data_IF_577380119675
#
_entry.id   IF_577380119675
#
_cell.length_a   1.000
_cell.length_b   1.000
_cell.length_c   1.000
_cell.angle_alpha   90.00
_cell.angle_beta   90.00
_cell.angle_gamma   90.00
#
_symmetry.space_group_name_H-M   'P 1'
#
loop_
_entity.id
_entity.type
_entity.pdbx_description
1 polymer ?
#
# COMPACT_ATOMS: atom_id res chain seq x y z
N UNK A 1 27.56 -23.25 -7.89
CA UNK A 1 26.44 -23.75 -8.90
C UNK A 1 26.44 -22.45 -9.85
N UNK A 2 27.04 -21.62 -9.53
CA UNK A 2 27.31 -20.32 -10.72
C UNK A 2 28.10 -20.02 -11.81
N UNK A 3 28.44 -21.29 -12.14
CA UNK A 3 29.66 -21.52 -12.89
C UNK A 3 29.04 -22.26 -14.51
N UNK A 4 27.73 -22.11 -14.58
CA UNK A 4 27.05 -23.25 -15.99
C UNK A 4 26.74 -22.16 -16.52
N UNK A 5 25.95 -20.72 -16.37
CA UNK A 5 25.59 -19.96 -17.20
C UNK A 5 26.06 -19.14 -18.37
N UNK A 6 27.30 -19.59 -18.31
CA UNK A 6 27.85 -18.65 -19.44
C UNK A 6 28.50 -18.87 -20.60
N UNK A 7 27.75 -20.46 -20.76
CA UNK A 7 28.51 -21.17 -22.00
C UNK A 7 27.45 -21.07 -23.50
N UNK A 8 25.96 -20.70 -22.67
CA UNK A 8 24.89 -20.79 -23.69
C UNK A 8 24.57 -19.61 -24.85
N UNK A 9 25.21 -18.31 -24.74
CA UNK A 9 25.16 -17.28 -25.54
C UNK A 9 26.20 -16.90 -26.43
N UNK A 10 27.31 -17.53 -27.10
CA UNK A 10 28.26 -17.01 -27.80
C UNK A 10 27.92 -17.90 -29.36
N UNK A 11 26.57 -18.09 -29.28
CA UNK A 11 26.12 -17.68 -31.03
C UNK A 11 25.29 -16.92 -31.30
N UNK A 12 24.97 -16.18 -31.70
CA UNK A 12 24.71 -15.12 -33.02
C UNK A 12 24.75 -13.74 -32.83
N UNK A 13 25.33 -13.58 -33.67
CA UNK A 13 25.28 -11.89 -34.52
C UNK A 13 26.73 -10.89 -34.30
N UNK A 14 27.68 -11.33 -35.34
CA UNK A 14 28.31 -10.54 -35.77
C UNK A 14 27.99 -9.72 -36.85
N UNK A 15 27.95 -8.34 -36.39
CA UNK A 15 28.63 -7.55 -37.24
C UNK A 15 28.77 -6.06 -36.59
N UNK A 16 30.00 -5.57 -36.54
CA UNK A 16 30.01 -3.93 -36.34
C UNK A 16 31.02 -3.37 -35.03
N UNK A 17 32.28 -3.49 -34.88
CA UNK A 17 33.04 -2.94 -34.06
C UNK A 17 33.18 -2.71 -32.53
N UNK A 18 32.70 -3.76 -32.16
CA UNK A 18 32.69 -4.42 -30.45
C UNK A 18 33.85 -5.03 -30.46
N UNK A 19 34.67 -5.34 -31.47
CA UNK A 19 35.84 -7.10 -30.94
C UNK A 19 37.08 -6.48 -30.40
N UNK A 20 37.65 -5.20 -30.78
CA UNK A 20 39.07 -4.66 -30.01
C UNK A 20 38.77 -4.34 -28.22
N UNK A 21 37.92 -4.02 -27.90
CA UNK A 21 37.59 -3.75 -26.65
C UNK A 21 37.35 -5.02 -25.60
N UNK A 22 36.63 -5.79 -26.50
CA UNK A 22 36.11 -7.56 -25.94
C UNK A 22 37.34 -8.10 -25.45
N UNK A 23 38.50 -8.48 -26.88
CA UNK A 23 39.09 -9.00 -26.63
C UNK A 23 40.37 -8.43 -26.05
N UNK A 24 40.79 -6.84 -25.69
CA UNK A 24 41.09 -6.48 -24.85
C UNK A 24 41.15 -7.01 -23.41
N UNK A 25 39.82 -6.72 -22.47
CA UNK A 25 38.92 -7.47 -21.63
C UNK A 25 38.90 -8.68 -21.35
N UNK A 26 39.03 -9.00 -22.22
CA UNK A 26 38.87 -10.88 -22.07
C UNK A 26 40.67 -10.88 -22.17
N UNK A 27 41.95 -10.48 -22.57
CA UNK A 27 43.09 -10.41 -22.39
C UNK A 27 43.97 -10.05 -20.93
N UNK A 28 42.99 -8.79 -20.12
CA UNK A 28 43.04 -8.13 -18.94
C UNK A 28 42.75 -9.02 -18.06
N UNK A 29 41.22 -9.90 -18.23
CA UNK A 29 40.89 -11.31 -17.49
C UNK A 29 41.62 -12.00 -16.95
N UNK A 30 42.25 -12.36 -17.89
CA UNK A 30 43.14 -13.55 -18.25
C UNK A 30 44.91 -13.22 -17.67
N UNK A 31 45.28 -12.70 -17.86
CA UNK A 31 46.38 -11.79 -17.17
C UNK A 31 45.91 -11.40 -15.77
N UNK A 32 44.68 -10.87 -14.92
CA UNK A 32 43.96 -10.95 -13.37
C UNK A 32 44.22 -12.28 -12.81
N UNK A 33 43.82 -13.30 -13.50
CA UNK A 33 43.33 -14.89 -13.21
C UNK A 33 45.00 -15.07 -12.91
N UNK A 34 45.89 -14.90 -13.95
CA UNK A 34 47.18 -15.28 -13.94
C UNK A 34 48.04 -14.97 -12.85
N UNK A 35 47.65 -13.54 -12.45
CA UNK A 35 48.82 -12.86 -12.05
C UNK A 35 47.88 -13.47 -10.02
N UNK A 36 46.87 -13.44 -9.45
CA UNK A 36 45.56 -14.72 -9.17
C UNK A 36 46.82 -15.65 -8.97
N UNK A 37 46.52 -16.91 -9.72
CA UNK A 37 47.04 -18.20 -9.69
C UNK A 37 48.75 -17.85 -9.58
N UNK A 38 49.89 -17.13 -9.57
CA UNK A 38 50.76 -16.82 -9.56
C UNK A 38 51.04 -16.66 -7.75
N UNK A 39 50.14 -15.03 -7.61
CA UNK A 39 49.92 -14.83 -5.73
C UNK A 39 49.67 -16.33 -5.02
N UNK A 40 48.60 -16.94 -5.55
CA UNK A 40 47.89 -18.06 -4.81
C UNK A 40 49.47 -19.10 -4.66
N UNK A 41 50.16 -19.70 -5.57
CA UNK A 41 51.24 -20.36 -5.72
C UNK A 41 52.62 -20.09 -4.62
N UNK A 42 52.69 -18.74 -4.43
CA UNK A 42 53.73 -17.83 -4.06
C UNK A 42 53.12 -18.32 -2.56
N UNK A 43 51.53 -18.15 -2.42
CA UNK A 43 51.10 -18.42 -1.23
C UNK A 43 51.26 -19.75 -0.62
N UNK A 44 51.81 -20.66 -1.31
CA UNK A 44 51.35 -22.16 -1.10
C UNK A 44 52.78 -21.97 -0.83
N UNK A 45 54.19 -21.82 -0.88
CA UNK A 45 55.17 -22.02 -0.55
C UNK A 45 56.02 -21.00 0.45
N UNK A 46 55.08 -20.07 1.23
CA UNK A 46 55.08 -19.42 2.27
C UNK A 46 55.35 -20.42 3.70
N UNK A 47 54.44 -21.39 3.84
CA UNK A 47 54.50 -22.03 5.09
C UNK A 47 55.78 -23.06 4.48
N UNK A 48 56.55 -23.29 3.45
CA UNK A 48 57.30 -24.49 3.10
C UNK A 48 58.51 -23.64 3.76
N UNK A 49 58.75 -22.12 2.97
CA UNK A 49 59.94 -21.25 3.49
C UNK A 49 59.57 -21.18 5.13
N UNK A 50 58.98 -20.71 5.33
CA UNK A 50 58.83 -20.63 7.39
C UNK A 50 59.12 -21.91 8.03
N UNK A 51 58.74 -23.06 7.47
CA UNK A 51 59.18 -24.43 7.67
C UNK A 51 61.19 -23.77 7.90
N UNK A 52 61.41 -24.38 6.21
CA UNK A 52 62.65 -24.36 6.16
C UNK A 52 63.37 -23.00 6.86
N UNK A 53 62.95 -22.24 7.04
CA UNK A 53 63.64 -21.01 8.64
C UNK A 53 63.37 -21.35 9.79
N UNK A 54 62.46 -22.10 10.11
CA UNK A 54 62.36 -22.95 11.42
C UNK A 54 63.84 -23.75 11.78
N UNK A 55 63.81 -24.78 10.47
CA UNK A 55 64.69 -25.62 10.60
C UNK A 55 66.01 -25.30 10.80
N UNK A 56 66.21 -24.65 10.00
CA UNK A 56 67.57 -23.53 9.92
C UNK A 56 67.71 -22.55 11.28
N UNK A 57 66.43 -22.56 11.86
CA UNK A 57 66.79 -21.92 12.97
C UNK A 57 67.05 -22.44 14.07
N UNK A 58 66.23 -23.83 14.17
CA UNK A 58 66.62 -24.58 15.09
C UNK A 58 67.97 -25.57 15.14
N UNK A 59 68.33 -25.64 13.70
CA UNK A 59 69.43 -26.25 13.85
C UNK A 59 71.03 -25.09 13.96
N UNK A 60 70.54 -24.35 13.90
CA UNK A 60 71.42 -22.79 14.53
C UNK A 60 71.50 -22.74 15.96
N UNK A 61 70.26 -22.75 16.66
CA UNK A 61 70.42 -22.91 18.03
C UNK A 61 70.86 -23.89 18.57
N UNK A 62 70.91 -25.15 18.09
CA UNK A 62 71.62 -26.31 18.33
C UNK A 62 73.48 -26.32 17.89
N UNK A 63 73.40 -25.65 17.36
CA UNK A 63 75.19 -25.27 16.88
C UNK A 63 75.48 -24.43 17.25
N UNK A 64 74.92 -23.44 18.03
CA UNK A 64 75.19 -22.60 19.16
C UNK A 64 75.35 -22.69 20.49
N UNK A 65 74.31 -23.64 21.31
CA UNK A 65 74.48 -24.60 22.17
C UNK A 65 76.08 -24.87 22.68
N UNK A 66 76.94 -24.83 21.84
CA UNK A 66 78.33 -25.18 22.34
C UNK A 66 79.29 -24.55 22.57
N UNK A 67 79.19 -23.14 22.32
CA UNK A 67 80.03 -21.99 23.00
C UNK A 67 79.36 -20.93 23.48
N UNK A 68 79.65 -20.58 24.44
CA UNK A 68 79.38 -19.31 25.56
C UNK A 68 79.03 -17.82 25.29
N UNK A 69 77.92 -17.85 26.13
CA UNK A 69 78.13 -16.88 26.78
C UNK A 69 78.18 -15.55 26.62
N UNK A 70 78.61 -15.18 25.77
CA UNK A 70 78.43 -13.30 24.98
C UNK A 70 77.37 -13.15 24.22
N UNK A 71 76.77 -13.72 23.91
CA UNK A 71 76.13 -13.24 22.10
C UNK A 71 73.87 -13.23 22.60
N UNK A 72 73.48 -13.62 23.70
CA UNK A 72 71.98 -14.00 23.33
C UNK A 72 71.93 -12.55 23.65
N UNK A 73 71.71 -11.39 23.40
CA UNK A 73 71.11 -10.48 23.68
C UNK A 73 70.50 -9.88 22.49
N UNK A 74 72.07 -9.99 21.74
CA UNK A 74 72.00 -9.46 20.21
C UNK A 74 71.10 -9.94 19.47
N UNK A 75 71.21 -11.41 19.51
CA UNK A 75 70.06 -12.22 18.99
C UNK A 75 68.91 -12.25 18.90
N UNK A 76 68.81 -12.05 20.69
CA UNK A 76 67.44 -11.95 20.82
C UNK A 76 66.66 -10.49 20.03
N UNK A 77 67.24 -9.18 19.74
CA UNK A 77 67.48 -8.49 19.45
C UNK A 77 66.69 -8.41 18.23
N UNK A 78 67.93 -9.28 17.36
CA UNK A 78 67.42 -9.55 15.91
C UNK A 78 66.20 -10.42 15.84
N UNK A 79 66.20 -11.26 16.74
CA UNK A 79 65.09 -12.37 16.42
C UNK A 79 63.64 -11.25 17.02
N UNK A 80 63.69 -10.16 17.95
CA UNK A 80 62.68 -9.24 17.87
C UNK A 80 62.06 -8.17 16.70
N UNK A 81 63.58 -7.54 16.34
CA UNK A 81 63.22 -7.07 14.98
C UNK A 81 62.64 -7.99 13.95
N UNK A 82 62.84 -8.56 13.83
CA UNK A 82 62.54 -9.99 12.42
C UNK A 82 61.22 -10.20 12.40
N UNK A 83 60.94 -10.57 14.11
CA UNK A 83 59.40 -10.46 14.30
C UNK A 83 58.25 -9.20 14.28
N UNK A 84 58.81 -8.50 14.52
CA UNK A 84 57.97 -6.89 13.73
C UNK A 84 58.06 -6.91 12.64
N UNK A 85 59.09 -7.27 11.79
CA UNK A 85 59.29 -7.25 10.53
C UNK A 85 58.32 -8.15 9.63
N UNK A 86 58.09 -9.59 10.29
CA UNK A 86 57.02 -9.96 10.05
C UNK A 86 55.69 -9.99 10.26
N UNK A 87 55.45 -9.17 11.30
CA UNK A 87 53.92 -8.33 11.77
C UNK A 87 53.44 -7.64 10.99
N UNK A 88 54.73 -6.48 10.56
CA UNK A 88 54.34 -5.19 9.75
C UNK A 88 54.27 -6.23 8.29
N UNK A 89 54.76 -7.07 7.84
CA UNK A 89 54.59 -7.49 6.71
C UNK A 89 52.74 -8.65 6.50
N UNK A 90 52.69 -9.13 7.30
CA UNK A 90 51.63 -9.51 7.83
C UNK A 90 50.57 -8.66 7.57
N UNK A 91 50.93 -7.54 8.28
CA UNK A 91 49.16 -6.56 8.22
C UNK A 91 49.09 -5.78 6.98
N UNK A 92 50.39 -6.02 6.33
CA UNK A 92 50.34 -5.03 4.98
C UNK A 92 49.82 -6.19 3.99
N UNK A 93 49.79 -7.25 4.12
CA UNK A 93 49.39 -8.38 3.43
C UNK A 93 47.83 -8.46 3.68
N UNK A 94 47.57 -8.47 4.99
CA UNK A 94 46.07 -8.41 5.23
C UNK A 94 45.30 -7.24 4.78
N UNK A 95 45.64 -5.91 4.57
CA UNK A 95 45.69 -4.67 4.38
C UNK A 95 45.39 -5.07 2.87
N UNK A 96 46.23 -5.37 2.03
CA UNK A 96 46.19 -5.85 0.46
C UNK A 96 45.09 -6.81 0.12
N UNK A 97 44.64 -7.50 0.76
CA UNK A 97 44.00 -8.63 0.57
C UNK A 97 42.50 -8.30 1.32
N UNK A 98 42.59 -7.06 1.51
CA UNK A 98 41.21 -6.36 1.99
C UNK A 98 40.71 -5.62 0.47
N UNK A 99 42.15 -4.82 0.32
CA UNK A 99 41.97 -3.62 -1.10
C UNK A 99 41.55 -4.50 -2.13
N UNK A 100 41.92 -5.68 -2.22
CA UNK A 100 41.43 -6.25 -3.37
C UNK A 100 40.39 -6.77 -3.50
N UNK A 101 40.18 -7.74 -1.85
CA UNK A 101 38.52 -7.84 -1.85
C UNK A 101 37.64 -6.84 -2.33
N UNK A 102 37.63 -5.36 -1.96
CA UNK A 102 37.13 -3.67 -1.67
C UNK A 102 36.93 -3.83 -3.02
N UNK A 103 37.94 -3.87 -3.99
CA UNK A 103 38.13 -3.69 -5.88
C UNK A 103 37.26 -4.81 -5.98
N UNK A 104 37.33 -5.91 -6.11
CA UNK A 104 36.46 -7.18 -6.87
C UNK A 104 34.81 -6.55 -6.21
N UNK A 105 34.65 -6.07 -4.66
CA UNK A 105 32.96 -5.67 -4.73
C UNK A 105 32.90 -4.10 -5.52
N UNK A 106 33.83 -3.66 -6.10
CA UNK A 106 33.46 -2.14 -6.71
C UNK A 106 33.56 -2.92 -8.01
N UNK A 107 34.28 -3.87 -8.61
CA UNK A 107 34.16 -3.86 -9.94
C UNK A 107 32.71 -4.59 -10.11
N UNK A 108 32.43 -5.11 -9.31
CA UNK A 108 31.00 -5.77 -9.51
C UNK A 108 29.74 -4.99 -9.24
N UNK A 109 29.72 -4.14 -8.32
CA UNK A 109 28.95 -3.12 -8.36
C UNK A 109 28.65 -2.16 -9.69
N UNK A 110 29.78 -1.71 -10.32
CA UNK A 110 30.02 -1.15 -11.19
C UNK A 110 29.55 -1.87 -12.70
N UNK A 111 29.43 -3.34 -12.62
CA UNK A 111 29.20 -4.25 -13.24
C UNK A 111 27.58 -3.73 -13.53
N UNK A 112 26.97 -4.27 -12.23
CA UNK A 112 25.59 -4.01 -11.99
C UNK A 112 24.71 -3.29 -12.36
N UNK A 113 25.26 -2.09 -11.94
CA UNK A 113 25.14 -0.22 -12.40
C UNK A 113 25.26 -0.13 -14.18
N UNK A 114 25.84 -0.82 -14.59
CA UNK A 114 26.29 -0.50 -15.89
C UNK A 114 25.03 -1.62 -16.67
N UNK A 115 25.12 -2.89 -16.13
CA UNK A 115 23.94 -3.77 -16.72
C UNK A 115 22.41 -2.85 -16.63
N UNK A 116 21.64 -2.53 -15.43
CA UNK A 116 20.96 -1.51 -15.28
C UNK A 116 20.67 -0.96 -15.96
N UNK A 117 21.62 0.28 -16.21
CA UNK A 117 21.86 1.47 -17.55
C UNK A 117 21.56 1.33 -18.82
N UNK A 118 22.62 -0.06 -18.93
CA UNK A 118 22.07 -0.58 -20.58
C UNK A 118 20.66 -0.58 -20.91
N UNK A 119 20.25 -1.85 -19.85
CA UNK A 119 18.62 -2.37 -19.83
C UNK A 119 17.69 -0.98 -20.01
N UNK A 120 18.06 -0.05 -18.88
CA UNK A 120 17.08 0.77 -19.08
C UNK A 120 17.09 1.77 -20.21
N UNK A 121 18.42 2.00 -20.56
CA UNK A 121 18.36 2.46 -21.97
C UNK A 121 17.61 2.42 -23.32
N UNK A 122 17.77 0.84 -22.84
CA UNK A 122 17.47 -0.56 -24.09
C UNK A 122 15.87 -0.61 -24.24
N UNK A 123 15.08 0.11 -22.77
CA UNK A 123 13.42 0.06 -22.54
C UNK A 123 13.32 1.03 -22.87
N UNK A 124 13.99 2.44 -22.96
CA UNK A 124 13.55 3.75 -23.68
C UNK A 124 13.68 3.44 -24.95
N UNK A 125 14.47 3.33 -25.77
CA UNK A 125 14.77 3.20 -27.19
C UNK A 125 13.70 2.33 -27.68
N UNK A 126 13.33 1.27 -27.04
CA UNK A 126 12.40 0.38 -27.46
C UNK A 126 10.47 0.81 -27.58
N UNK A 127 10.47 1.36 -25.76
CA UNK A 127 9.24 2.42 -25.50
C UNK A 127 8.98 3.26 -26.79
N UNK A 128 10.15 3.84 -27.30
CA UNK A 128 9.61 5.17 -28.12
C UNK A 128 9.32 4.77 -29.25
N UNK A 129 10.38 3.72 -29.73
CA UNK A 129 9.98 2.94 -31.49
C UNK A 129 8.77 2.18 -31.33
N UNK A 130 8.19 1.41 -30.27
CA UNK A 130 7.40 0.33 -30.32
C UNK A 130 6.05 0.60 -29.30
N UNK A 131 6.19 1.64 -28.45
CA UNK A 131 4.80 1.77 -27.66
C UNK A 131 3.57 1.35 -27.59
N UNK A 132 3.53 1.50 -29.42
CA UNK A 132 1.60 0.84 -29.51
C UNK A 132 1.88 -0.35 -30.16
N UNK A 133 2.46 -0.95 -30.78
CA UNK A 133 2.79 -2.29 -31.36
C UNK A 133 3.22 -3.32 -30.15
N UNK A 134 3.84 -3.20 -29.08
CA UNK A 134 4.15 -3.88 -27.94
C UNK A 134 3.30 -4.97 -27.40
N UNK A 135 3.91 -6.28 -28.27
CA UNK A 135 3.04 -7.23 -27.68
C UNK A 135 2.85 -7.99 -26.12
N UNK A 136 1.97 -8.29 -25.87
CA UNK A 136 1.52 -8.12 -24.07
C UNK A 136 2.90 -9.01 -23.80
N UNK A 137 2.88 -10.81 -24.17
CA UNK A 137 4.86 -10.67 -24.25
C UNK A 137 5.75 -10.64 -23.86
N UNK A 138 6.15 -9.32 -24.64
CA UNK A 138 7.48 -8.89 -24.61
C UNK A 138 7.62 -7.80 -23.48
N UNK A 139 5.93 -7.20 -22.98
CA UNK A 139 6.00 -6.32 -22.57
C UNK A 139 6.15 -7.06 -20.54
N UNK A 140 5.34 -7.88 -20.39
CA UNK A 140 5.73 -8.66 -19.23
C UNK A 140 7.07 -8.81 -19.07
N UNK A 141 8.25 -9.71 -20.04
CA UNK A 141 9.56 -10.13 -20.26
C UNK A 141 9.99 -8.81 -19.95
N UNK A 142 10.34 -7.88 -20.23
CA UNK A 142 10.82 -6.16 -19.97
C UNK A 142 10.38 -6.23 -18.56
N UNK A 143 9.41 -5.85 -18.07
CA UNK A 143 8.80 -5.78 -17.08
C UNK A 143 9.26 -7.04 -16.05
N UNK A 144 9.41 -7.67 -16.00
CA UNK A 144 10.01 -8.64 -15.65
C UNK A 144 11.47 -8.58 -15.18
N UNK A 145 12.24 -8.51 -15.92
CA UNK A 145 13.28 -8.04 -16.02
C UNK A 145 14.19 -6.52 -15.37
N UNK A 146 13.16 -5.81 -16.09
CA UNK A 146 13.37 -4.59 -15.34
C UNK A 146 12.89 -4.53 -13.45
N UNK A 147 12.26 -4.98 -13.06
CA UNK A 147 11.43 -5.37 -11.49
C UNK A 147 12.97 -5.92 -10.97
N UNK A 148 13.42 -7.15 -11.33
CA UNK A 148 14.23 -7.98 -11.31
C UNK A 148 15.81 -6.96 -11.31
N UNK A 149 16.06 -6.61 -12.11
CA UNK A 149 17.57 -5.60 -11.81
C UNK A 149 17.14 -4.82 -10.79
N UNK A 150 16.06 -3.69 -10.74
CA UNK A 150 15.54 -2.79 -9.86
C UNK A 150 15.95 -3.09 -8.38
N UNK A 151 15.36 -4.29 -8.13
CA UNK A 151 15.49 -5.16 -6.77
C UNK A 151 17.04 -5.65 -6.48
N UNK A 152 17.87 -5.78 -7.50
CA UNK A 152 19.05 -5.83 -6.76
C UNK A 152 20.06 -4.22 -6.48
N UNK A 153 19.64 -3.94 -7.16
CA UNK A 153 20.00 -2.60 -7.19
C UNK A 153 19.88 -1.59 -5.80
N UNK A 154 18.30 -1.61 -5.78
CA UNK A 154 17.52 -1.54 -4.49
C UNK A 154 18.63 -2.07 -2.85
N UNK A 155 18.45 -3.48 -2.84
CA UNK A 155 19.01 -4.49 -2.05
C UNK A 155 20.52 -3.99 -1.91
N UNK A 156 21.14 -3.56 -2.59
CA UNK A 156 22.91 -3.22 -2.58
C UNK A 156 23.56 -1.76 -2.11
N UNK A 157 22.17 -1.09 -2.33
CA UNK A 157 22.83 0.72 -1.92
C UNK A 157 23.61 1.21 -3.02
N UNK A 158 23.53 0.54 -4.14
CA UNK A 158 24.30 0.75 -5.33
C UNK A 158 23.66 2.45 -6.23
N UNK A 159 22.56 2.68 -5.96
CA UNK A 159 21.99 4.21 -6.67
C UNK A 159 22.86 5.24 -6.74
N UNK A 160 23.25 5.75 -7.57
CA UNK A 160 23.90 7.09 -7.87
C UNK A 160 22.53 8.01 -8.45
N UNK A 161 22.57 8.96 -8.43
CA UNK A 161 21.82 10.48 -8.73
C UNK A 161 21.38 10.03 -10.09
N UNK A 162 22.29 10.12 -11.45
CA UNK A 162 21.94 9.71 -12.69
C UNK A 162 21.54 9.01 -12.73
N UNK A 163 21.58 7.49 -11.59
CA UNK A 163 20.53 6.06 -11.91
C UNK A 163 19.34 6.08 -11.69
N UNK A 164 18.93 7.30 -10.45
CA UNK A 164 18.20 7.28 -10.26
C UNK A 164 16.61 7.89 -11.15
N UNK A 165 17.25 8.86 -11.86
CA UNK A 165 16.22 10.00 -12.68
C UNK A 165 16.39 8.60 -14.20
N UNK A 166 16.98 7.93 -14.61
CA UNK A 166 16.93 7.21 -15.87
C UNK A 166 16.06 6.13 -15.06
N UNK A 167 15.94 5.39 -13.92
CA UNK A 167 15.27 4.40 -13.46
C UNK A 167 13.74 4.90 -13.47
N UNK A 168 13.33 6.18 -12.86
CA UNK A 168 12.07 6.43 -12.35
C UNK A 168 11.34 7.26 -13.88
N UNK A 169 12.15 7.38 -15.00
CA UNK A 169 11.57 7.65 -16.55
C UNK A 169 11.37 6.43 -17.04
N UNK A 170 12.35 5.65 -16.96
CA UNK A 170 11.73 4.58 -17.57
C UNK A 170 10.42 3.55 -17.20
N UNK A 171 11.03 3.45 -15.81
CA UNK A 171 9.60 3.03 -14.84
C UNK A 171 8.25 3.67 -15.44
N UNK A 172 7.97 5.24 -15.18
CA UNK A 172 7.03 6.00 -15.88
C UNK A 172 6.56 5.54 -17.37
N UNK A 173 7.46 5.20 -18.29
CA UNK A 173 7.04 5.02 -19.48
C UNK A 173 6.20 3.49 -19.36
N UNK A 174 6.76 3.01 -18.77
CA UNK A 174 6.55 1.13 -18.47
C UNK A 174 4.57 1.30 -17.72
N UNK A 175 5.03 1.80 -16.76
CA UNK A 175 3.70 2.31 -16.58
C UNK A 175 2.53 2.82 -17.10
N UNK A 176 3.20 4.01 -18.18
CA UNK A 176 2.05 4.10 -19.17
C UNK A 176 1.59 3.20 -20.54
N UNK A 177 2.93 2.50 -20.90
CA UNK A 177 2.10 1.05 -21.71
C UNK A 177 1.24 0.43 -21.02
N UNK A 178 1.25 0.33 -19.73
CA UNK A 178 0.74 -0.71 -18.84
C UNK A 178 -0.54 0.02 -18.51
N UNK A 179 -0.51 0.84 -18.12
CA UNK A 179 -1.87 1.57 -17.97
C UNK A 179 -3.31 1.34 -19.14
N UNK A 180 -2.14 1.94 -20.70
CA UNK A 180 -3.05 1.62 -21.63
C UNK A 180 -3.56 0.44 -22.02
N UNK A 181 -2.99 -0.69 -21.90
CA UNK A 181 -3.34 -2.15 -22.16
C UNK A 181 -4.40 -2.42 -21.51
N UNK A 182 -4.33 -1.94 -19.64
CA UNK A 182 -5.15 -2.13 -18.41
C UNK A 182 -6.62 -1.38 -19.10
N UNK A 183 -6.80 -0.45 -19.62
CA UNK A 183 -7.32 0.16 -19.65
C UNK A 183 -8.51 -0.13 -21.18
N UNK A 184 -7.26 -1.14 -21.82
CA UNK A 184 -8.04 -1.24 -23.48
C UNK A 184 -8.42 -2.73 -22.80
N UNK A 185 -8.46 -3.36 -22.32
CA UNK A 185 -8.59 -4.90 -21.29
C UNK A 185 -9.83 -4.95 -20.42
N UNK A 186 -9.83 -3.84 -19.81
CA UNK A 186 -11.10 -2.97 -19.07
C UNK A 186 -12.08 -3.21 -19.97
N UNK A 187 -11.92 -2.71 -20.97
CA UNK A 187 -13.13 -1.73 -21.54
C UNK A 187 -13.64 -2.71 -22.64
N UNK A 188 -12.41 -4.11 -23.04
CA UNK A 188 -13.01 -5.34 -23.66
C UNK A 188 -13.42 -6.60 -22.83
N UNK A 189 -13.99 -6.13 -21.67
CA UNK A 189 -13.64 -7.63 -20.50
C UNK A 189 -12.48 -8.51 -20.64
N UNK A 190 -11.46 -8.00 -21.05
CA UNK A 190 -10.58 -9.24 -21.10
C UNK A 190 -9.95 -10.02 -19.95
N UNK A 191 -10.61 -11.04 -19.37
CA UNK A 191 -9.46 -11.14 -18.00
C UNK A 191 -8.19 -12.24 -18.26
N UNK A 192 -7.71 -12.13 -18.91
CA UNK A 192 -6.42 -12.98 -19.30
C UNK A 192 -5.52 -11.64 -19.63
N UNK A 193 -5.90 -10.53 -20.46
CA UNK A 193 -5.27 -9.47 -20.35
C UNK A 193 -4.85 -8.77 -18.95
N UNK A 194 -6.14 -8.59 -18.21
CA UNK A 194 -6.62 -7.65 -17.26
C UNK A 194 -5.43 -8.35 -15.96
N UNK A 195 -5.45 -9.52 -15.86
CA UNK A 195 -4.42 -10.47 -14.67
C UNK A 195 -2.94 -10.31 -15.42
N UNK A 196 -2.31 -10.49 -16.48
CA UNK A 196 -1.10 -9.76 -17.12
C UNK A 196 -1.03 -8.66 -16.46
N UNK A 197 -1.81 -7.85 -16.88
CA UNK A 197 -1.35 -6.45 -16.14
C UNK A 197 -1.21 -6.01 -15.05
N UNK A 198 -2.13 -6.88 -14.26
CA UNK A 198 -2.09 -6.53 -12.97
C UNK A 198 -0.87 -7.58 -12.06
N UNK A 199 0.13 -8.53 -12.98
CA UNK A 199 0.77 -8.93 -12.39
C UNK A 199 2.02 -8.12 -13.04
N UNK A 200 2.17 -7.25 -14.07
CA UNK A 200 3.01 -5.99 -14.46
C UNK A 200 3.48 -5.26 -13.06
N UNK A 201 2.06 -5.05 -12.84
CA UNK A 201 2.05 -4.09 -11.66
C UNK A 201 2.21 -4.28 -10.49
N UNK A 202 2.23 -5.70 -10.41
CA UNK A 202 2.44 -6.15 -8.95
C UNK A 202 4.13 -6.63 -8.99
N UNK A 203 4.74 -6.67 -10.33
CA UNK A 203 6.00 -6.83 -10.05
C UNK A 203 6.96 -5.67 -9.80
N UNK A 204 6.24 -4.45 -10.82
CA UNK A 204 7.08 -2.99 -10.33
C UNK A 204 6.84 -2.66 -8.52
N UNK A 205 6.04 -2.95 -7.97
CA UNK A 205 5.32 -2.95 -6.69
C UNK A 205 4.54 -1.25 -6.93
N UNK A 206 4.10 -1.26 -8.03
CA UNK A 206 2.85 -0.32 -8.58
C UNK A 206 1.03 -0.46 -8.38
N UNK A 207 0.92 -1.18 -7.46
CA UNK A 207 -0.41 -1.07 -6.76
C UNK A 207 -1.39 -0.02 -6.99
N UNK A 208 -0.90 1.02 -5.75
CA UNK A 208 -1.66 2.47 -6.20
C UNK A 208 -1.79 3.20 -7.29
N UNK A 209 -0.73 2.72 -8.30
CA UNK A 209 -1.33 3.63 -9.51
C UNK A 209 -2.22 2.63 -10.30
N UNK A 210 -2.15 1.78 -10.46
CA UNK A 210 -3.34 0.78 -10.97
C UNK A 210 -4.33 1.02 -10.12
N UNK A 211 -4.80 1.09 -9.07
CA UNK A 211 -6.17 1.28 -8.55
C UNK A 211 -6.10 2.51 -8.73
N UNK A 212 -5.69 3.83 -8.94
CA UNK A 212 -5.34 5.02 -9.33
C UNK A 212 -5.83 5.32 -10.95
N UNK A 213 -5.59 4.77 -11.25
CA UNK A 213 -5.57 5.17 -13.27
C UNK A 213 -6.84 4.18 -13.72
N UNK A 214 -7.49 3.23 -12.81
CA UNK A 214 -8.84 2.83 -12.99
C UNK A 214 -9.98 3.76 -11.83
N UNK A 215 -9.71 4.13 -10.45
CA UNK A 215 -10.38 5.10 -10.15
C UNK A 215 -10.84 6.66 -11.27
N UNK A 216 -9.29 6.64 -11.80
CA UNK A 216 -9.56 8.22 -12.36
C UNK A 216 -10.45 8.35 -14.11
N UNK A 217 -10.15 6.83 -14.59
CA UNK A 217 -10.49 6.69 -15.80
C UNK A 217 -12.15 6.13 -16.03
N UNK A 218 -12.06 5.15 -15.26
CA UNK A 218 -13.57 3.99 -14.96
C UNK A 218 -14.36 4.66 -14.06
N UNK A 219 -13.89 4.69 -12.77
CA UNK A 219 -14.81 5.05 -11.94
C UNK A 219 -15.01 6.25 -11.16
N UNK A 220 -14.55 6.92 -11.60
CA UNK A 220 -14.83 8.27 -11.88
C UNK A 220 -15.81 9.35 -12.43
N UNK A 221 -15.33 9.44 -14.01
CA UNK A 221 -16.61 9.57 -15.05
C UNK A 221 -18.08 9.22 -14.86
N UNK A 222 -18.03 8.42 -14.48
CA UNK A 222 -19.63 7.41 -13.62
C UNK A 222 -20.06 7.82 -12.58
N UNK A 223 -19.25 8.05 -11.30
CA UNK A 223 -20.13 8.46 -10.20
C UNK A 223 -19.69 9.67 -10.33
N UNK A 224 -19.15 10.87 -10.59
CA UNK A 224 -19.50 12.03 -11.07
C UNK A 224 -20.76 12.38 -12.08
N UNK A 225 -20.79 11.65 -12.68
CA UNK A 225 -22.70 11.45 -13.27
C UNK A 225 -23.15 11.72 -12.71
N UNK A 226 -23.52 10.32 -11.48
CA UNK A 226 -24.27 10.00 -10.89
C UNK A 226 -24.40 10.63 -9.30
N UNK A 227 -23.69 11.76 -9.36
CA UNK A 227 -23.69 12.31 -7.98
C UNK A 227 -23.60 13.83 -8.24
N UNK A 228 -24.09 14.44 -9.38
CA UNK A 228 -24.45 15.38 -10.27
C UNK A 228 -25.71 15.59 -9.50
N UNK A 229 -26.18 17.46 -9.01
CA UNK A 229 -26.85 18.02 -8.42
C UNK A 229 -28.15 18.34 -9.03
N UNK A 230 -28.28 17.69 -10.02
CA UNK A 230 -29.28 17.84 -11.22
C UNK A 230 -29.84 15.75 -10.67
N UNK A 231 -29.48 15.39 -10.28
CA UNK A 231 -29.34 13.49 -9.88
C UNK A 231 -30.39 13.61 -8.50
N UNK A 232 -30.27 14.59 -8.26
CA UNK A 232 -31.62 14.63 -6.97
C UNK A 232 -32.54 14.78 -7.14
N UNK A 233 -33.09 16.04 -7.76
CA UNK A 233 -33.99 16.52 -8.33
C UNK A 233 -34.41 15.38 -9.32
N UNK A 234 -34.09 14.70 -10.17
CA UNK A 234 -34.57 13.72 -11.04
C UNK A 234 -34.97 12.83 -10.28
N UNK A 235 -34.26 12.21 -8.71
CA UNK A 235 -34.55 11.62 -8.11
C UNK A 235 -35.90 11.07 -7.33
N UNK A 236 -36.47 12.25 -7.54
CA UNK A 236 -37.44 12.19 -6.61
C UNK A 236 -37.23 13.04 -4.94
N UNK A 237 -35.69 13.28 -4.82
CA UNK A 237 -34.94 13.70 -3.99
C UNK A 237 -34.36 12.29 -2.99
N UNK A 238 -34.79 11.26 -2.97
CA UNK A 238 -34.66 9.98 -2.74
C UNK A 238 -32.67 9.54 -3.52
N UNK A 239 -32.21 9.79 -2.11
CA UNK A 239 -30.70 9.21 -2.72
C UNK A 239 -30.47 7.93 -2.73
N UNK A 240 -31.60 6.74 -2.48
CA UNK A 240 -31.86 5.51 -2.77
C UNK A 240 -31.60 4.73 -3.98
N UNK A 241 -31.99 5.88 -4.80
CA UNK A 241 -31.88 5.27 -6.03
C UNK A 241 -30.01 5.40 -6.76
N UNK A 242 -30.06 6.75 -6.43
CA UNK A 242 -28.09 6.76 -6.53
C UNK A 242 -27.42 6.16 -6.28
N UNK A 243 -27.52 5.54 -4.67
CA UNK A 243 -26.61 4.56 -4.16
C UNK A 243 -27.04 3.23 -4.71
N UNK A 244 -28.20 2.35 -5.34
CA UNK A 244 -28.65 1.27 -6.07
C UNK A 244 -27.66 1.56 -7.38
N UNK A 245 -27.60 2.56 -7.88
CA UNK A 245 -26.85 2.38 -9.26
C UNK A 245 -25.46 2.80 -9.41
N UNK A 246 -25.30 2.84 -7.95
CA UNK A 246 -23.64 3.12 -7.79
C UNK A 246 -23.06 1.90 -6.78
N UNK A 247 -24.16 0.70 -6.24
CA UNK A 247 -23.79 -0.38 -6.06
C UNK A 247 -24.02 -1.23 -7.61
N UNK A 248 -24.57 -1.39 -8.31
CA UNK A 248 -24.80 -1.86 -9.61
C UNK A 248 -23.89 -1.61 -10.83
N UNK A 249 -23.25 -0.65 -10.04
CA UNK A 249 -21.38 -0.28 -10.93
C UNK A 249 -20.44 -1.48 -10.83
N UNK A 250 -20.43 -1.51 -8.84
CA UNK A 250 -19.70 -2.59 -8.72
C UNK A 250 -20.04 -4.17 -9.62
N UNK A 251 -21.07 -4.42 -9.61
CA UNK A 251 -21.97 -5.69 -9.68
C UNK A 251 -21.75 -5.74 -11.43
N UNK A 252 -21.56 -4.76 -12.03
CA UNK A 252 -21.70 -5.05 -13.66
C UNK A 252 -19.88 -4.53 -13.82
N UNK A 253 -20.04 -3.48 -13.99
CA UNK A 253 -19.02 -2.73 -14.58
C UNK A 253 -17.14 -2.95 -13.68
N UNK A 254 -17.48 -3.58 -12.44
CA UNK A 254 -15.97 -3.79 -11.75
C UNK A 254 -15.91 -5.43 -11.80
N UNK A 255 -17.25 -6.41 -12.29
CA UNK A 255 -17.30 -7.67 -12.21
C UNK A 255 -15.89 -8.25 -12.68
N UNK A 256 -15.38 -8.30 -13.96
CA UNK A 256 -14.13 -8.66 -14.52
C UNK A 256 -13.27 -8.44 -13.30
N UNK A 257 -12.42 -7.67 -13.13
CA UNK A 257 -11.51 -7.06 -12.07
C UNK A 257 -11.81 -7.88 -10.79
N UNK A 258 -12.68 -7.90 -10.16
CA UNK A 258 -13.08 -8.22 -8.68
C UNK A 258 -12.66 -9.74 -9.05
N UNK A 259 -13.35 -10.56 -10.17
CA UNK A 259 -13.42 -11.74 -10.38
C UNK A 259 -12.15 -12.34 -10.43
N UNK A 260 -11.25 -11.63 -11.17
CA UNK A 260 -9.53 -11.97 -11.71
C UNK A 260 -8.85 -11.86 -10.31
N UNK A 261 -9.15 -10.78 -9.41
CA UNK A 261 -8.38 -10.39 -8.47
C UNK A 261 -9.04 -11.45 -7.38
N UNK A 262 -10.22 -12.22 -7.18
CA UNK A 262 -10.42 -12.98 -6.70
C UNK A 262 -10.14 -14.44 -6.74
N UNK A 263 -9.82 -15.18 -8.65
CA UNK A 263 -9.47 -15.84 -8.00
C UNK A 263 -7.76 -16.31 -8.47
N UNK A 264 -6.94 -15.15 -8.50
CA UNK A 264 -5.55 -15.07 -8.58
C UNK A 264 -5.67 -15.01 -7.04
N UNK A 265 -5.04 -15.37 -6.23
CA UNK A 265 -4.24 -15.85 -4.58
C UNK A 265 -3.41 -15.06 -4.59
N UNK A 266 -2.10 -14.42 -5.91
CA UNK A 266 -1.09 -13.49 -5.78
C UNK A 266 -1.75 -12.13 -6.00
N UNK A 267 -2.52 -11.92 -7.02
CA UNK A 267 -3.25 -10.76 -6.93
C UNK A 267 -4.08 -10.40 -5.27
N UNK A 268 -3.99 -10.81 -4.41
CA UNK A 268 -4.52 -10.42 -3.19
C UNK A 268 -4.08 -8.86 -2.62
N UNK A 269 -2.97 -8.68 -3.17
CA UNK A 269 -2.93 -7.06 -2.91
C UNK A 269 -3.31 -5.64 -2.74
N UNK A 270 -4.60 -5.96 -4.36
CA UNK A 270 -5.12 -4.92 -4.73
C UNK A 270 -6.18 -4.98 -4.23
N UNK A 271 -6.96 -3.53 -3.80
CA UNK A 271 -8.03 -3.74 -3.28
C UNK A 271 -8.77 -2.37 -3.98
N UNK A 272 -9.49 -2.62 -5.27
CA UNK A 272 -9.50 -1.91 -6.23
C UNK A 272 -11.49 -0.86 -5.64
N UNK A 273 -11.60 -1.95 -5.02
CA UNK A 273 -13.08 -1.52 -4.17
C UNK A 273 -13.17 -0.27 -3.36
N UNK A 274 -12.13 -0.78 -2.17
CA UNK A 274 -11.39 0.51 -1.33
C UNK A 274 -10.66 1.38 -2.11
N UNK A 275 -9.68 1.14 -2.38
CA UNK A 275 -9.09 2.25 -3.04
C UNK A 275 -9.36 3.12 -4.17
N UNK A 276 -10.14 2.29 -5.46
CA UNK A 276 -10.49 2.92 -6.16
C UNK A 276 -12.27 3.41 -5.95
N UNK A 277 -13.10 2.65 -5.73
CA UNK A 277 -14.49 2.63 -5.53
C UNK A 277 -14.92 3.42 -4.74
N UNK A 278 -14.43 3.33 -3.23
CA UNK A 278 -14.85 3.84 -1.98
C UNK A 278 -14.39 5.39 -2.37
N UNK A 279 -13.17 5.76 -2.50
CA UNK A 279 -12.86 7.00 -2.50
C UNK A 279 -12.98 7.40 -3.18
N UNK A 280 -13.37 7.08 -4.40
CA UNK A 280 -14.22 8.28 -5.50
C UNK A 280 -15.90 8.15 -5.06
N UNK A 281 -16.09 7.33 -4.43
CA UNK A 281 -17.74 7.14 -4.07
C UNK A 281 -17.60 8.33 -2.76
N UNK A 282 -16.79 8.56 -1.30
CA UNK A 282 -16.58 9.31 -1.00
C UNK A 282 -16.64 10.74 -1.26
N UNK A 283 -15.24 10.88 -2.33
CA UNK A 283 -15.10 12.15 -2.73
C UNK A 283 -16.79 12.69 -3.35
N UNK A 284 -17.03 12.28 -4.24
CA UNK A 284 -18.43 12.61 -5.24
C UNK A 284 -19.47 12.76 -4.30
N UNK A 285 -19.82 12.20 -3.65
CA UNK A 285 -20.85 12.15 -2.12
C UNK A 285 -20.64 13.51 -1.71
N UNK A 286 -19.59 14.01 -1.33
CA UNK A 286 -18.78 15.16 -0.49
C UNK A 286 -18.95 16.39 -1.76
N UNK A 287 -18.77 16.31 -2.33
CA UNK A 287 -18.49 17.28 -3.95
C UNK A 287 -19.82 17.55 -4.40
N UNK A 288 -20.51 16.42 -4.96
CA UNK A 288 -21.59 16.49 -5.39
C UNK A 288 -23.29 16.64 -4.77
N UNK A 289 -23.37 16.12 -3.47
CA UNK A 289 -24.27 16.00 -2.58
C UNK A 289 -23.88 16.51 -1.40
N UNK A 290 -23.36 18.11 -0.95
CA UNK A 290 -22.85 18.65 0.23
C UNK A 290 -24.44 18.84 0.73
N UNK A 291 -25.57 18.87 0.53
CA UNK A 291 -27.04 19.26 1.29
C UNK A 291 -27.45 17.81 1.81
N UNK A 292 -27.08 16.61 0.99
CA UNK A 292 -27.90 15.58 2.02
C UNK A 292 -27.87 15.35 3.06
N UNK A 293 -27.03 15.60 3.82
CA UNK A 293 -26.41 15.38 5.57
C UNK A 293 -26.96 16.56 5.99
N UNK A 294 -28.24 17.59 5.83
CA UNK A 294 -28.20 18.47 6.36
C UNK A 294 -29.63 17.88 7.24
N UNK A 295 -29.45 18.59 8.48
CA UNK A 295 -29.92 18.16 9.64
C UNK A 295 -31.47 18.93 9.27
N UNK A 296 -31.96 19.80 8.47
CA UNK A 296 -33.40 20.87 8.40
C UNK A 296 -34.41 20.44 8.56
N UNK A 297 -34.47 19.32 7.73
CA UNK A 297 -35.77 18.73 7.50
C UNK A 297 -35.47 17.26 8.20
N UNK A 298 -35.77 16.71 9.39
CA UNK A 298 -35.41 15.50 10.17
C UNK A 298 -35.78 13.99 9.56
N UNK A 299 -37.13 14.10 8.98
CA UNK A 299 -37.47 12.79 8.37
C UNK A 299 -36.67 13.07 6.74
N UNK A 300 -36.41 13.51 6.25
CA UNK A 300 -35.45 13.39 4.92
C UNK A 300 -34.23 12.81 5.63
N UNK A 301 -33.74 13.62 6.72
CA UNK A 301 -32.08 13.63 7.37
C UNK A 301 -31.86 11.75 7.53
N UNK A 302 -33.11 11.48 8.40
CA UNK A 302 -33.41 9.91 8.59
C UNK A 302 -32.98 9.33 7.86
N UNK A 303 -33.94 9.26 6.78
CA UNK A 303 -34.41 8.34 5.77
C UNK A 303 -33.00 8.34 4.64
N UNK A 304 -32.12 9.62 4.25
CA UNK A 304 -30.80 9.12 4.00
C UNK A 304 -29.94 8.72 4.79
N UNK A 305 -29.55 9.08 5.86
CA UNK A 305 -28.70 8.33 6.84
C UNK A 305 -29.38 6.24 6.86
N UNK A 306 -30.14 6.09 7.20
CA UNK A 306 -30.51 4.86 6.96
C UNK A 306 -29.82 4.41 5.66
N UNK A 307 -30.46 5.15 4.61
CA UNK A 307 -29.65 4.56 2.99
C UNK A 307 -28.28 4.81 3.19
N UNK A 308 -27.63 5.94 3.54
CA UNK A 308 -26.10 6.14 3.36
C UNK A 308 -25.68 4.64 4.24
N UNK A 309 -26.20 4.39 5.65
CA UNK A 309 -25.18 3.35 6.07
C UNK A 309 -25.84 2.15 5.31
N UNK A 310 -26.49 1.83 5.28
CA UNK A 310 -27.11 0.56 4.79
C UNK A 310 -25.93 0.47 3.48
N UNK A 311 -26.12 1.39 2.53
CA UNK A 311 -25.05 1.20 1.40
C UNK A 311 -23.40 0.85 1.83
N UNK A 312 -22.79 1.44 3.22
CA UNK A 312 -21.74 1.43 3.49
C UNK A 312 -21.75 0.18 3.96
N UNK A 313 -22.23 -0.56 4.89
CA UNK A 313 -22.16 -1.76 5.10
C UNK A 313 -22.34 -2.89 4.02
N UNK A 314 -23.04 -2.38 2.80
CA UNK A 314 -22.85 -3.58 1.75
C UNK A 314 -20.98 -2.88 1.03
N UNK A 315 -20.57 -1.84 0.72
CA UNK A 315 -19.71 -1.62 0.52
C UNK A 315 -18.38 -2.38 1.42
N UNK A 316 -18.83 -2.10 2.32
CA UNK A 316 -17.62 -2.73 3.66
C UNK A 316 -17.64 -4.66 3.62
N UNK A 317 -18.75 -5.27 3.30
CA UNK A 317 -19.13 -6.50 2.80
C UNK A 317 -18.26 -6.64 1.50
N UNK A 318 -18.26 -5.72 0.79
CA UNK A 318 -17.83 -6.40 -0.75
C UNK A 318 -16.09 -5.98 -0.20
N UNK A 319 -15.67 -4.90 0.09
CA UNK A 319 -14.49 -4.45 0.36
C UNK A 319 -13.58 -6.13 1.51
N UNK A 320 -14.46 -7.07 1.43
CA UNK A 320 -14.19 -8.32 2.76
C UNK A 320 -13.40 -8.18 4.23
N UNK A 321 -14.44 -6.71 4.20
CA UNK A 321 -13.84 -5.82 5.93
C UNK A 321 -15.09 -5.38 6.23
N UNK A 322 -15.74 -5.95 7.40
CA UNK A 322 -16.96 -5.51 7.60
C UNK A 322 -16.61 -4.52 9.08
N UNK A 323 -15.25 -4.32 9.37
CA UNK A 323 -14.79 -3.46 10.55
C UNK A 323 -14.64 -1.84 10.00
N UNK A 324 -14.74 -1.73 8.84
CA UNK A 324 -14.16 -0.78 7.97
C UNK A 324 -15.00 0.62 8.08
N UNK A 325 -16.34 0.41 8.69
CA UNK A 325 -17.32 1.34 9.48
C UNK A 325 -17.05 1.73 10.84
N UNK A 326 -16.22 1.09 11.62
CA UNK A 326 -15.91 1.43 12.79
C UNK A 326 -14.38 1.80 12.67
N UNK A 327 -13.12 1.19 12.05
CA UNK A 327 -12.23 1.10 12.10
C UNK A 327 -11.28 2.16 11.19
N UNK A 328 -12.45 2.25 10.15
CA UNK A 328 -12.10 2.71 8.93
C UNK A 328 -12.30 5.00 9.29
N UNK A 329 -11.23 5.44 9.30
CA UNK A 329 -10.83 6.92 9.28
C UNK A 329 -11.79 7.54 7.96
N UNK A 330 -11.50 6.98 7.01
CA UNK A 330 -12.83 7.60 5.81
C UNK A 330 -14.11 7.34 5.79
N UNK A 331 -14.36 6.52 6.25
CA UNK A 331 -15.94 5.86 6.65
C UNK A 331 -16.36 6.20 8.11
N UNK A 332 -15.99 6.63 8.73
CA UNK A 332 -16.31 7.29 9.97
C UNK A 332 -16.17 8.91 9.45
N UNK A 333 -15.69 9.28 8.88
CA UNK A 333 -15.60 11.22 8.50
C UNK A 333 -17.08 11.27 7.55
N UNK A 334 -16.90 10.43 6.66
CA UNK A 334 -18.50 10.37 5.82
C UNK A 334 -19.27 10.22 6.36
N UNK A 335 -19.53 9.44 7.71
CA UNK A 335 -20.69 9.43 9.15
C UNK A 335 -21.02 10.67 9.31
N UNK A 336 -20.08 11.01 10.18
CA UNK A 336 -19.94 12.13 10.79
C UNK A 336 -20.27 13.78 10.09
N UNK A 337 -20.71 13.11 9.27
CA UNK A 337 -21.26 14.76 8.01
C UNK A 337 -22.57 14.60 8.00
N UNK A 338 -23.26 13.51 8.83
CA UNK A 338 -24.49 13.36 9.40
C UNK A 338 -24.23 13.91 10.88
N UNK A 339 -24.58 14.87 11.08
CA UNK A 339 -24.51 15.84 12.88
C UNK A 339 -26.13 15.15 13.26
N UNK A 340 -25.36 13.72 14.20
CA UNK A 340 -26.45 13.02 14.82
C UNK A 340 -26.73 13.78 15.57
N UNK A 341 -26.23 14.58 16.95
CA UNK A 341 -26.38 15.26 17.79
C UNK A 341 -27.48 16.61 17.51
N UNK A 342 -27.29 17.15 16.35
CA UNK A 342 -28.24 18.52 16.00
C UNK A 342 -29.94 17.55 15.83
N UNK A 343 -29.30 16.59 14.73
CA UNK A 343 -30.99 15.67 14.54
C UNK A 343 -31.32 15.63 16.07
N UNK A 344 -31.03 14.55 16.64
CA UNK A 344 -31.70 14.32 17.99
C UNK A 344 -31.89 15.49 18.83
N UNK A 345 -31.14 16.42 18.85
CA UNK A 345 -31.79 18.05 18.97
C UNK A 345 -33.12 18.46 18.85
N UNK A 346 -33.33 18.51 17.19
CA UNK A 346 -34.16 18.81 17.02
C UNK A 346 -35.42 18.01 16.92
N UNK A 347 -35.32 16.86 17.20
CA UNK A 347 -36.14 15.19 17.79
C UNK A 347 -36.58 15.58 19.03
N UNK A 348 -36.10 15.50 20.18
CA UNK A 348 -36.01 16.33 21.44
C UNK A 348 -36.83 16.81 21.34
N UNK A 349 -36.10 18.36 21.04
CA UNK A 349 -37.32 19.89 21.15
C UNK A 349 -38.81 19.39 21.00
N UNK A 350 -38.99 18.73 19.51
CA UNK A 350 -40.33 18.39 19.09
C UNK A 350 -41.24 17.67 19.95
N UNK A 351 -40.31 16.78 20.44
CA UNK A 351 -41.42 15.65 21.09
C UNK A 351 -41.37 16.22 22.71
N UNK A 352 -40.67 16.66 23.50
CA UNK A 352 -40.70 17.31 24.06
C UNK A 352 -41.72 18.60 24.98
N UNK A 353 -41.58 19.47 23.49
CA UNK A 353 -42.39 20.49 23.43
C UNK A 353 -43.65 20.27 23.29
N UNK A 354 -44.11 19.40 22.42
CA UNK A 354 -44.94 18.85 22.46
C UNK A 354 -45.98 18.03 23.93
N UNK A 355 -44.86 17.33 24.46
CA UNK A 355 -45.48 16.62 25.43
C UNK A 355 -45.49 17.92 26.71
N UNK A 356 -44.30 18.82 26.95
CA UNK A 356 -44.57 20.00 27.76
C UNK A 356 -45.82 20.60 27.81
N UNK A 357 -46.26 20.99 26.07
CA UNK A 357 -47.68 22.02 25.98
C UNK A 357 -48.99 21.27 26.54
N UNK A 358 -49.00 19.34 26.63
CA UNK A 358 -49.96 18.79 27.00
C UNK A 358 -50.14 19.02 28.75
N UNK A 359 -49.18 19.19 29.62
CA UNK A 359 -48.84 19.51 30.66
C UNK A 359 -49.53 20.93 30.74
N UNK A 360 -49.68 21.63 30.11
CA UNK A 360 -49.46 22.93 30.83
C UNK A 360 -51.21 23.63 30.03
N UNK A 361 -52.23 23.02 30.57
CA UNK A 361 -53.72 22.78 30.04
C UNK A 361 -54.60 23.18 31.85
N UNK A 362 -55.07 23.83 31.82
CA UNK A 362 -56.20 24.11 32.75
C UNK A 362 -57.00 22.44 32.96
N UNK A 363 -56.82 22.92 34.64
CA UNK A 363 -57.77 21.19 34.85
C UNK A 363 -59.14 21.48 34.35
N UNK A 364 -60.01 21.92 33.87
CA UNK A 364 -60.71 22.03 33.44
C UNK A 364 -60.83 21.25 32.23
N UNK A 365 -59.96 20.90 31.36
CA UNK A 365 -59.50 20.64 29.99
C UNK A 365 -58.50 18.99 30.19
N UNK A 366 -58.23 19.00 31.24
CA UNK A 366 -57.54 17.57 31.34
C UNK A 366 -57.76 16.15 30.90
N UNK A 367 -58.71 16.10 30.61
CA UNK A 367 -59.80 15.22 29.76
C UNK A 367 -59.61 14.55 28.33
N UNK A 368 -58.94 13.92 27.79
CA UNK A 368 -58.74 13.22 26.58
C UNK A 368 -59.96 12.71 25.98
N UNK A 369 -60.12 13.33 24.67
CA UNK A 369 -61.02 12.83 23.65
C UNK A 369 -60.82 10.88 23.43
N UNK A 370 -61.90 10.19 23.27
CA UNK A 370 -61.63 9.35 22.92
C UNK A 370 -60.51 8.71 21.95
N UNK A 371 -59.40 7.71 22.59
CA UNK A 371 -58.29 7.40 21.98
C UNK A 371 -57.71 5.64 22.03
N UNK A 372 -57.60 5.60 21.26
CA UNK A 372 -57.24 3.70 20.66
C UNK A 372 -56.57 3.35 21.66
N UNK A 373 -56.24 3.84 22.87
CA UNK A 373 -55.14 3.18 24.42
C UNK A 373 -56.68 3.15 25.53
N UNK A 374 -57.74 4.20 25.30
CA UNK A 374 -58.62 4.32 26.28
C UNK A 374 -58.17 5.34 27.83
N UNK A 375 -57.29 6.26 27.15
CA UNK A 375 -56.24 7.28 28.17
C UNK A 375 -57.88 8.29 28.46
N UNK A 376 -57.99 8.05 30.16
CA UNK A 376 -58.70 9.49 30.29
C UNK A 376 -58.03 11.03 30.33
N UNK A 377 -56.53 11.01 30.99
CA UNK A 377 -55.91 12.10 30.85
C UNK A 377 -55.13 12.18 29.64
N UNK A 378 -55.61 13.59 29.80
CA UNK A 378 -54.66 14.31 27.95
C UNK A 378 -53.31 14.29 28.56
N UNK A 379 -52.72 14.69 29.39
CA UNK A 379 -51.19 14.35 30.21
C UNK A 379 -50.39 13.18 29.61
N UNK A 380 -51.25 11.73 30.17
CA UNK A 380 -50.77 10.24 30.12
C UNK A 380 -50.95 10.12 28.83
N UNK A 381 -51.76 10.39 27.73
CA UNK A 381 -51.83 10.52 26.31
C UNK A 381 -50.52 11.21 25.86
N UNK A 382 -50.60 12.02 26.05
CA UNK A 382 -49.48 12.61 25.51
C UNK A 382 -47.95 12.66 25.78
N UNK A 383 -47.79 11.73 27.06
CA UNK A 383 -46.40 11.17 27.32
C UNK A 383 -46.23 10.03 26.73
N UNK A 384 -47.69 9.08 26.58
CA UNK A 384 -47.62 8.02 25.66
C UNK A 384 -47.11 7.92 24.53
N UNK A 385 -47.60 8.94 23.63
CA UNK A 385 -47.37 9.29 22.14
C UNK A 385 -45.77 9.68 22.30
N UNK A 386 -45.30 10.72 23.32
CA UNK A 386 -43.72 11.26 23.31
C UNK A 386 -42.65 9.83 23.42
N UNK A 387 -43.88 9.05 24.28
CA UNK A 387 -42.61 7.75 24.68
C UNK A 387 -42.51 6.47 23.34
N UNK A 388 -43.77 6.25 23.05
CA UNK A 388 -43.62 5.95 21.62
C UNK A 388 -43.38 6.13 20.31
N UNK A 389 -43.16 7.49 20.41
CA UNK A 389 -42.18 8.56 19.44
C UNK A 389 -40.99 7.90 19.91
N UNK A 390 -40.33 8.20 20.79
CA UNK A 390 -38.53 7.93 20.67
C UNK A 390 -38.41 6.36 20.25
N UNK A 391 -39.36 5.63 19.57
CA UNK A 391 -39.01 4.07 19.56
C UNK A 391 -39.68 4.04 18.18
N UNK A 392 -40.43 4.84 17.44
CA UNK A 392 -40.77 4.80 16.31
C UNK A 392 -39.72 5.01 15.38
N UNK A 393 -40.04 3.56 14.10
CA UNK A 393 -39.16 2.77 12.70
C UNK A 393 -38.97 5.22 12.46
N UNK A 394 -39.79 5.79 12.13
CA UNK A 394 -38.82 7.04 11.36
C UNK A 394 -38.93 7.84 11.90
N UNK A 395 -38.28 7.89 13.01
CA UNK A 395 -37.60 8.87 14.08
C UNK A 395 -35.97 7.97 15.17
N UNK A 396 -35.94 6.76 15.21
CA UNK A 396 -35.75 6.09 15.84
C UNK A 396 -33.83 5.65 14.90
N UNK A 397 -33.02 6.02 15.66
CA UNK A 397 -31.59 5.40 14.95
C UNK A 397 -30.76 4.80 15.94
N UNK A 398 -30.26 3.23 15.60
CA UNK A 398 -29.62 2.50 16.23
C UNK A 398 -28.34 3.02 17.05
N UNK A 399 -27.93 4.21 16.06
CA UNK A 399 -26.37 4.69 16.73
C UNK A 399 -27.05 5.84 17.62
N UNK A 400 -27.98 6.26 17.99
CA UNK A 400 -28.81 6.92 19.05
C UNK A 400 -29.16 6.33 20.40
N UNK A 401 -29.56 4.59 20.19
CA UNK A 401 -30.09 4.11 21.39
C UNK A 401 -30.17 3.95 22.87
N UNK A 402 -28.64 5.15 23.40
CA UNK A 402 -28.83 5.09 24.15
C UNK A 402 -29.59 6.80 24.79
N UNK A 403 -29.25 7.46 23.74
CA UNK A 403 -29.38 8.84 23.95
C UNK A 403 -31.62 8.71 23.72
N UNK A 404 -31.78 8.05 22.85
CA UNK A 404 -33.43 8.02 23.16
C UNK A 404 -34.21 7.41 24.00
N UNK A 405 -33.62 5.97 24.63
CA UNK A 405 -33.73 5.66 25.48
C UNK A 405 -33.38 6.63 26.80
N UNK A 406 -32.52 7.39 27.41
CA UNK A 406 -32.44 8.51 28.08
C UNK A 406 -33.39 9.45 27.88
N UNK A 407 -33.68 9.78 27.15
CA UNK A 407 -35.05 10.90 26.46
C UNK A 407 -36.34 10.13 27.06
N UNK A 408 -36.36 8.90 26.83
CA UNK A 408 -37.68 8.59 26.76
C UNK A 408 -38.03 8.36 28.47
N UNK A 409 -36.83 8.18 29.42
CA UNK A 409 -36.74 8.04 31.08
C UNK A 409 -36.88 9.84 31.20
N UNK A 410 -36.70 10.89 30.73
CA UNK A 410 -36.43 11.80 30.89
C UNK A 410 -38.18 12.40 30.95
N UNK A 411 -38.90 12.24 29.99
CA UNK A 411 -40.45 12.14 29.97
C UNK A 411 -40.80 11.70 31.06
N UNK A 412 -40.70 10.31 31.92
CA UNK A 412 -41.19 9.95 32.78
C UNK A 412 -41.01 10.09 33.75
N UNK A 413 -40.18 10.70 34.27
CA UNK A 413 -39.60 11.39 35.12
C UNK A 413 -40.29 12.73 35.31
N UNK A 414 -40.25 13.86 34.12
CA UNK A 414 -41.00 14.80 33.90
C UNK A 414 -42.42 14.51 34.38
N UNK A 415 -43.06 13.53 33.92
CA UNK A 415 -44.51 13.35 34.33
C UNK A 415 -44.91 12.77 35.54
N UNK A 416 -43.75 12.13 36.71
CA UNK A 416 -44.21 11.80 37.80
C UNK A 416 -43.99 13.38 38.81
N UNK A 417 -42.90 14.20 38.22
CA UNK A 417 -43.01 15.20 38.96
C UNK A 417 -44.36 16.31 39.24
N UNK A 418 -44.85 16.28 37.69
CA UNK A 418 -45.93 16.87 37.44
C UNK A 418 -47.63 15.93 37.94
N UNK A 419 -47.57 14.65 38.09
CA UNK A 419 -48.62 14.21 38.83
C UNK A 419 -48.35 14.53 40.07
N UNK A 420 -47.09 14.08 40.88
CA UNK A 420 -47.25 14.58 42.14
C UNK A 420 -47.65 16.10 42.65
N UNK A 421 -47.47 16.82 42.24
CA UNK A 421 -47.18 18.19 42.15
C UNK A 421 -49.01 18.58 41.78
N UNK A 422 -49.51 17.86 40.68
CA UNK A 422 -50.65 18.46 40.31
C UNK A 422 -52.38 17.71 40.76
N UNK A 423 -51.59 16.13 40.63
CA UNK A 423 -53.10 15.53 40.93
C UNK A 423 -52.97 14.74 42.38
N UNK A 424 -52.20 15.20 43.48
CA UNK A 424 -52.42 14.92 44.74
C UNK A 424 -53.23 16.16 45.19
#
# INVERSE_FOLDING_TARGET
MAFRAHSSFRHHIVDGNSSEDEVALGFQMITIQVLIRILQNQMKKIPEDRKSLKTRRDNLILRKGLHEDFNSMDVLKQNLALNQLISNAEMSYGMLLNNIKDNNTSKNNLNLKLGVISCSVYIDKLLKNFSESLDLIILERIVGKYALQKSYVDELEIVTTDMQDIMVTVEDQLVKVINNKFLQAIEADDSEIVTRCLRMYDSLKKHNDAEDIYRRTVVRPYLQRLFSDNSVEKSNQSVDKIYKNALDFIDTNMKVLTTVVETNADLNAFNFIYNSFWKEFDKQSREGLPHITAPGNPEQFQKRYKSTYEVLLIISKKCKNEDLITQDESFTEHLKRFNLPVYLEIRYQKIASDFESALDVEVNEFYAAKNEISCKLKPTLALWIAVSQCFDKDIYLDQLADQFIRLSMLLLSRYLKWSETTLK
#
